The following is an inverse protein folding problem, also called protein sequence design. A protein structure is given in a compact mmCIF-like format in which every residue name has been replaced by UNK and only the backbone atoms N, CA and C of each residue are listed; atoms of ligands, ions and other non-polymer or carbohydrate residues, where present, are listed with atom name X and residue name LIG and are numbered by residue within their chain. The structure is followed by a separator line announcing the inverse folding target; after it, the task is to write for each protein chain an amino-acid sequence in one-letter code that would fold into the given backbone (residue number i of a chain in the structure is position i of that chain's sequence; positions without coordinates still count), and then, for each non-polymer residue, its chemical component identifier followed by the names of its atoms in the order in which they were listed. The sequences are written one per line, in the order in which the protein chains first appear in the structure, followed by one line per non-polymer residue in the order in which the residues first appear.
data_IF_625280494996
#
_entry.id   IF_625280494996
#
_cell.length_a   1.000
_cell.length_b   1.000
_cell.length_c   1.000
_cell.angle_alpha   90.00
_cell.angle_beta   90.00
_cell.angle_gamma   90.00
#
_symmetry.space_group_name_H-M   'P 1'
#
loop_
_entity.id
_entity.type
_entity.pdbx_description
1 polymer ?
#
# COMPACT_ATOMS: atom_id res chain seq x y z
N UNK A 1 -28.58 -2.62 10.36
CA UNK A 1 -27.25 -2.34 9.70
C UNK A 1 -26.71 -3.99 9.87
N UNK A 2 -26.73 -4.37 8.35
CA UNK A 2 -25.90 -5.43 8.77
C UNK A 2 -24.03 -5.51 9.84
N UNK A 3 -23.75 -6.46 10.41
CA UNK A 3 -22.36 -6.49 10.94
C UNK A 3 -21.71 -6.18 9.88
N UNK A 4 -21.69 -7.02 8.62
CA UNK A 4 -20.77 -6.92 7.81
C UNK A 4 -20.43 -5.30 6.78
N UNK A 5 -21.24 -4.82 6.63
CA UNK A 5 -21.25 -3.33 6.18
C UNK A 5 -21.20 -2.56 7.39
N UNK A 6 -20.55 -2.59 8.79
CA UNK A 6 -20.52 -2.11 9.73
C UNK A 6 -18.95 -2.19 9.54
N UNK A 7 -18.20 -3.46 9.51
CA UNK A 7 -17.03 -3.65 9.25
C UNK A 7 -16.31 -3.21 7.67
N UNK A 8 -16.92 -3.51 6.69
CA UNK A 8 -17.16 -2.37 5.44
C UNK A 8 -16.64 -0.99 5.78
N UNK A 9 -17.91 -0.84 6.25
CA UNK A 9 -17.62 0.83 6.47
C UNK A 9 -16.37 1.59 7.38
N UNK A 10 -16.00 0.72 8.55
CA UNK A 10 -15.11 0.61 9.18
C UNK A 10 -13.78 0.76 8.27
N UNK A 11 -13.79 -0.42 7.72
CA UNK A 11 -12.24 -0.51 7.01
C UNK A 11 -11.98 0.35 6.14
N UNK A 12 -13.08 0.77 5.24
CA UNK A 12 -12.63 1.96 4.20
C UNK A 12 -12.32 2.94 4.62
N UNK A 13 -12.99 3.55 5.92
CA UNK A 13 -13.30 4.59 6.57
C UNK A 13 -11.92 5.00 6.89
N UNK A 14 -11.35 6.69 6.75
CA UNK A 14 -10.40 7.18 7.24
C UNK A 14 -10.14 7.74 8.18
N UNK A 15 -11.12 8.10 8.89
CA UNK A 15 -11.76 7.91 10.50
C UNK A 15 -12.26 6.68 10.74
N UNK A 16 -11.65 6.74 11.80
CA UNK A 16 -11.71 5.45 13.26
C UNK A 16 -13.66 5.20 13.40
N UNK A 17 -14.31 4.57 12.73
CA UNK A 17 -15.77 4.42 13.38
C UNK A 17 -15.71 3.15 13.91
N UNK A 18 -16.60 3.51 15.24
CA UNK A 18 -16.34 2.25 15.57
C UNK A 18 -17.37 1.52 15.28
N UNK A 19 -17.42 0.33 15.42
CA UNK A 19 -18.31 -0.78 14.60
C UNK A 19 -20.02 -0.98 15.86
N UNK A 20 -19.63 -0.14 16.76
CA UNK A 20 -20.40 -0.07 17.93
C UNK A 20 -21.39 0.95 17.49
N UNK A 21 -20.92 2.18 16.46
CA UNK A 21 -21.75 3.47 16.72
C UNK A 21 -22.81 3.18 16.17
N UNK A 22 -23.95 3.70 16.58
CA UNK A 22 -25.43 3.55 16.57
C UNK A 22 -25.79 4.12 15.54
N UNK A 23 -26.57 3.78 14.17
CA UNK A 23 -26.99 4.04 12.69
C UNK A 23 -27.12 5.85 13.27
N UNK A 24 -26.70 6.79 13.50
CA UNK A 24 -26.60 8.10 13.65
C UNK A 24 -25.44 8.33 12.05
N UNK A 25 -26.34 8.61 11.07
CA UNK A 25 -26.07 9.31 9.95
C UNK A 25 -25.30 9.91 9.89
N UNK A 26 -23.76 10.06 10.13
CA UNK A 26 -22.81 10.84 9.90
C UNK A 26 -22.53 10.16 8.30
N UNK A 27 -23.16 11.21 7.55
CA UNK A 27 -22.93 10.61 5.88
C UNK A 27 -21.42 10.27 5.68
N UNK A 28 -21.21 9.47 5.09
CA UNK A 28 -20.21 8.68 4.71
C UNK A 28 -19.91 10.68 3.57
N UNK A 29 -18.69 11.35 3.96
CA UNK A 29 -18.79 12.34 3.01
C UNK A 29 -19.36 11.79 1.84
N UNK A 30 -20.48 12.61 1.04
CA UNK A 30 -20.78 12.13 -0.22
C UNK A 30 -19.75 12.97 -0.99
N UNK A 31 -18.44 12.34 -0.61
CA UNK A 31 -17.53 13.24 -2.18
C UNK A 31 -18.20 12.67 -3.57
N UNK A 32 -18.37 13.47 -4.16
CA UNK A 32 -18.25 13.35 -5.50
C UNK A 32 -17.24 13.38 -6.45
N UNK A 33 -16.22 12.14 -5.95
CA UNK A 33 -15.46 11.65 -6.32
C UNK A 33 -15.62 10.86 -7.67
N UNK A 34 -15.32 11.91 -8.68
CA UNK A 34 -15.13 11.15 -9.86
C UNK A 34 -14.51 10.35 -10.66
N UNK A 35 -13.67 9.31 -9.22
CA UNK A 35 -12.89 8.18 -9.39
C UNK A 35 -13.66 7.04 -8.73
N UNK A 36 -14.87 7.27 -8.19
CA UNK A 36 -15.48 6.22 -7.71
C UNK A 36 -16.02 5.50 -8.75
N UNK A 37 -16.52 4.14 -8.77
CA UNK A 37 -16.69 3.01 -9.78
C UNK A 37 -18.66 3.24 -9.39
N UNK A 38 -19.21 3.03 -10.43
CA UNK A 38 -20.39 2.54 -10.41
C UNK A 38 -20.80 1.52 -9.96
N UNK A 39 -19.94 0.46 -10.07
CA UNK A 39 -20.26 -1.14 -9.26
C UNK A 39 -20.13 -0.62 -7.70
N UNK A 40 -20.60 -0.92 -6.52
CA UNK A 40 -20.27 -0.89 -5.01
C UNK A 40 -19.02 -2.18 -4.89
N UNK A 41 -18.40 -2.24 -4.22
CA UNK A 41 -17.65 -3.33 -3.25
C UNK A 41 -18.75 -3.90 -2.89
N UNK A 42 -17.79 -5.40 -2.42
CA UNK A 42 -19.25 -6.49 -2.31
C UNK A 42 -19.17 -6.10 -0.64
N UNK A 43 -20.27 -6.76 -0.19
CA UNK A 43 -20.93 -6.90 1.39
C UNK A 43 -19.79 -7.72 1.85
N UNK A 44 -18.95 -7.52 2.99
CA UNK A 44 -18.11 -8.16 3.65
C UNK A 44 -16.72 -8.14 2.90
N UNK A 45 -16.07 -7.54 2.22
CA UNK A 45 -15.28 -6.70 1.87
C UNK A 45 -14.20 -6.73 2.74
N UNK A 46 -14.08 -5.52 3.76
CA UNK A 46 -13.73 -5.56 4.73
C UNK A 46 -13.12 -6.62 6.01
N UNK A 47 -13.94 -7.58 6.27
CA UNK A 47 -14.00 -8.91 6.94
C UNK A 47 -12.90 -9.67 6.07
N UNK A 48 -12.92 -9.99 4.46
CA UNK A 48 -12.51 -10.93 3.82
C UNK A 48 -10.88 -10.26 3.84
N UNK A 49 -10.89 -8.99 3.34
CA UNK A 49 -9.07 -8.56 3.76
C UNK A 49 -8.36 -8.87 5.08
N UNK A 50 -9.40 -8.66 5.90
CA UNK A 50 -8.79 -8.48 7.88
C UNK A 50 -8.29 -10.08 7.46
N UNK A 51 -9.26 -11.47 7.50
CA UNK A 51 -9.29 -12.38 7.92
C UNK A 51 -8.15 -13.03 6.55
N UNK A 52 -7.35 -12.30 5.24
CA UNK A 52 -6.83 -12.35 4.12
C UNK A 52 -5.50 -12.40 5.06
N UNK A 53 -5.38 -11.34 5.78
CA UNK A 53 -4.29 -10.54 6.44
C UNK A 53 -3.66 -11.43 7.69
N UNK A 54 -4.89 -12.08 8.38
CA UNK A 54 -4.68 -12.73 9.28
C UNK A 54 -3.84 -14.57 9.19
N UNK A 55 -4.53 -14.51 8.10
CA UNK A 55 -3.43 -15.96 7.38
C UNK A 55 -2.32 -15.68 6.99
N UNK A 56 -1.92 -14.03 6.64
CA UNK A 56 -0.75 -14.06 6.01
C UNK A 56 -0.49 -13.96 4.13
N UNK A 57 -1.81 -13.97 4.01
CA UNK A 57 -1.97 -13.81 2.31
C UNK A 57 -1.06 -12.81 2.15
N UNK A 58 -0.23 -12.55 0.77
CA UNK A 58 0.16 -11.28 0.19
C UNK A 58 -0.98 -9.76 0.10
N UNK A 59 -0.31 -8.81 0.15
CA UNK A 59 -0.80 -7.93 -0.29
C UNK A 59 -1.04 -7.67 -1.56
N UNK A 60 -2.04 -6.93 -2.00
CA UNK A 60 -2.32 -6.86 -3.52
C UNK A 60 -1.77 -5.12 -3.38
N UNK A 61 -1.11 -4.82 -4.56
CA UNK A 61 -0.23 -3.53 -5.05
C UNK A 61 -1.05 -2.72 -5.92
N UNK A 62 -1.83 -1.47 -5.89
CA UNK A 62 -1.99 -0.74 -6.80
C UNK A 62 -1.41 0.55 -6.79
N UNK A 63 -0.65 0.99 -7.82
CA UNK A 63 0.47 2.27 -7.86
C UNK A 63 0.11 3.20 -8.95
N UNK A 64 -0.28 4.45 -8.70
CA UNK A 64 -0.10 5.48 -9.75
C UNK A 64 1.62 6.33 -9.50
N UNK A 65 2.18 5.83 -11.39
CA UNK A 65 3.69 5.62 -10.97
C UNK A 65 3.86 7.77 -11.30
N UNK A 66 4.66 7.82 -10.53
CA UNK A 66 5.09 9.62 -11.29
C UNK A 66 5.62 9.37 -12.21
N UNK A 67 5.30 10.10 -13.20
CA UNK A 67 5.96 10.29 -14.77
C UNK A 67 7.31 11.32 -13.81
N UNK A 68 8.91 11.03 -14.31
CA UNK A 68 9.79 11.79 -14.32
C UNK A 68 10.34 12.86 -15.86
N UNK A 69 9.50 12.06 -16.65
CA UNK A 69 9.75 13.00 -17.73
C UNK A 69 8.87 14.46 -17.86
N UNK A 70 9.66 15.43 -18.34
CA UNK A 70 9.04 16.86 -18.88
C UNK A 70 7.75 16.49 -19.75
N UNK A 71 7.94 15.90 -21.17
CA UNK A 71 7.06 15.22 -21.64
C UNK A 71 6.18 14.21 -21.68
N UNK A 72 5.40 13.91 -20.25
CA UNK A 72 5.12 13.13 -20.21
C UNK A 72 3.26 13.84 -20.54
N UNK A 73 2.97 14.45 -20.62
CA UNK A 73 1.36 15.05 -20.76
C UNK A 73 1.34 15.43 -22.52
N UNK A 74 0.03 15.59 -22.38
CA UNK A 74 -0.42 15.50 -23.76
C UNK A 74 -0.56 14.18 -24.39
N UNK A 75 -0.80 14.16 -25.46
CA UNK A 75 -0.65 12.73 -26.66
C UNK A 75 0.59 11.97 -26.72
N UNK A 76 2.01 12.97 -26.49
CA UNK A 76 3.12 12.14 -26.68
C UNK A 76 3.14 11.60 -25.58
N UNK A 77 2.67 12.01 -24.21
CA UNK A 77 3.25 11.05 -22.98
C UNK A 77 1.90 9.62 -22.94
N UNK A 78 1.30 9.78 -23.89
CA UNK A 78 0.37 8.64 -23.61
C UNK A 78 1.26 7.62 -24.62
N UNK A 79 1.73 7.93 -26.24
CA UNK A 79 2.40 7.34 -26.82
C UNK A 79 3.89 6.89 -26.29
N UNK A 80 5.02 7.53 -25.34
CA UNK A 80 5.54 7.17 -25.10
C UNK A 80 5.06 5.66 -23.66
N UNK A 81 3.96 5.87 -23.17
CA UNK A 81 4.04 5.20 -22.38
C UNK A 81 3.00 3.86 -22.79
N UNK A 82 2.71 4.06 -24.33
CA UNK A 82 1.92 2.54 -24.50
C UNK A 82 3.06 1.87 -25.28
N UNK A 83 4.32 2.92 -26.04
CA UNK A 83 5.45 2.07 -26.51
C UNK A 83 6.20 1.42 -25.29
N UNK A 84 6.18 1.74 -24.02
CA UNK A 84 6.67 1.16 -23.04
C UNK A 84 5.99 -0.11 -22.56
N UNK A 85 4.23 0.05 -22.01
CA UNK A 85 3.78 -1.43 -22.07
C UNK A 85 3.94 -2.28 -22.61
N UNK A 86 3.53 -1.86 -24.13
CA UNK A 86 3.57 -3.24 -25.29
C UNK A 86 5.00 -3.20 -25.85
N UNK A 87 6.38 -3.14 -24.87
CA UNK A 87 7.31 -2.87 -25.69
C UNK A 87 7.68 -3.54 -26.76
N UNK A 88 7.22 -2.16 -27.31
CA UNK A 88 7.28 -1.27 -29.23
C UNK A 88 6.42 -2.46 -29.88
N UNK A 89 5.25 -2.88 -29.15
CA UNK A 89 4.69 -4.03 -29.88
C UNK A 89 5.09 -4.86 -29.69
N UNK A 90 5.38 -5.63 -28.57
CA UNK A 90 6.42 -7.06 -28.42
C UNK A 90 4.99 -7.53 -27.55
N UNK A 91 4.72 -7.17 -26.55
CA UNK A 91 3.06 -7.21 -26.31
C UNK A 91 1.94 -7.14 -26.75
N UNK A 92 1.24 -8.03 -26.38
CA UNK A 92 -0.34 -7.90 -26.71
C UNK A 92 -0.63 -6.96 -25.60
N UNK A 93 -1.59 -5.99 -25.90
CA UNK A 93 -2.36 -4.97 -25.32
C UNK A 93 -3.41 -4.68 -25.48
N UNK A 94 -4.30 -4.85 -24.20
CA UNK A 94 -6.09 -5.36 -24.42
C UNK A 94 -6.60 -3.89 -24.50
N UNK A 95 -7.53 -3.71 -25.36
CA UNK A 95 -8.12 -2.54 -25.24
C UNK A 95 -9.58 -2.44 -24.42
N UNK A 96 -10.42 -1.26 -23.80
CA UNK A 96 -11.75 -1.18 -22.74
C UNK A 96 -12.77 -2.32 -23.70
N UNK A 97 -12.79 -2.38 -24.74
CA UNK A 97 -13.95 -3.17 -25.51
C UNK A 97 -13.43 -4.85 -25.50
N UNK A 98 -12.38 -5.25 -25.13
CA UNK A 98 -11.58 -6.97 -25.52
C UNK A 98 -10.57 -6.91 -26.79
N UNK A 99 -10.48 -6.08 -27.39
CA UNK A 99 -9.78 -6.25 -28.53
C UNK A 99 -8.45 -6.23 -28.43
N UNK A 100 -7.40 -7.52 -29.05
CA UNK A 100 -6.48 -7.36 -28.79
C UNK A 100 -5.12 -7.02 -29.88
N UNK A 101 -4.81 -5.96 -29.02
CA UNK A 101 -3.75 -5.31 -29.97
C UNK A 101 -2.75 -5.84 -30.19
N UNK A 102 -1.95 -6.50 -31.50
CA UNK A 102 -0.92 -6.91 -31.51
C UNK A 102 -0.26 -6.67 -32.26
N UNK A 103 1.40 -6.12 -32.16
CA UNK A 103 2.30 -5.08 -32.76
C UNK A 103 1.95 -4.00 -32.93
N UNK A 104 3.03 -3.44 -33.38
CA UNK A 104 3.59 -2.29 -33.35
C UNK A 104 2.25 -0.92 -33.97
N UNK A 105 1.59 -1.73 -35.20
CA UNK A 105 0.84 -1.21 -36.25
C UNK A 105 -0.64 -1.12 -35.39
N UNK A 106 -0.84 -1.92 -34.87
CA UNK A 106 -2.24 -2.00 -34.37
C UNK A 106 -2.17 -0.78 -33.24
N UNK A 107 -1.05 -0.85 -32.27
CA UNK A 107 -1.36 0.13 -31.27
C UNK A 107 -0.89 1.41 -31.67
N UNK A 108 -0.47 1.65 -32.73
CA UNK A 108 -0.49 2.87 -33.32
C UNK A 108 -1.98 3.23 -34.12
N UNK A 109 -2.51 2.47 -34.48
CA UNK A 109 -4.00 2.76 -35.33
C UNK A 109 -4.72 3.14 -33.91
N UNK A 110 -4.78 2.79 -32.59
CA UNK A 110 -5.83 2.86 -31.65
C UNK A 110 -5.06 3.87 -30.98
N UNK A 111 -4.18 4.95 -31.10
CA UNK A 111 -3.61 5.86 -31.12
C UNK A 111 -4.24 6.85 -31.76
N UNK A 112 -3.78 6.67 -33.36
CA UNK A 112 -4.68 8.03 -33.75
C UNK A 112 -6.48 7.58 -33.31
N UNK A 113 -7.21 7.00 -33.24
CA UNK A 113 -8.73 6.88 -32.75
C UNK A 113 -8.50 7.71 -31.46
N UNK A 114 -7.70 7.65 -30.44
CA UNK A 114 -7.45 8.54 -29.69
C UNK A 114 -6.98 10.16 -29.89
N UNK A 115 -6.06 10.22 -30.61
CA UNK A 115 -6.08 11.79 -31.80
C UNK A 115 -7.49 12.63 -31.95
N UNK A 116 -8.49 11.65 -32.39
CA UNK A 116 -9.71 12.11 -32.79
C UNK A 116 -10.36 12.95 -31.88
N UNK A 117 -9.79 12.26 -30.51
CA UNK A 117 -10.53 13.00 -29.15
C UNK A 117 -10.39 14.03 -28.44
N UNK A 118 -9.96 14.98 -30.05
CA UNK A 118 -9.19 15.64 -29.34
C UNK A 118 -8.13 16.39 -28.13
N UNK A 119 -7.61 15.32 -27.97
CA UNK A 119 -6.10 15.39 -26.98
C UNK A 119 -5.11 16.31 -27.51
N UNK A 120 -4.56 17.36 -26.98
CA UNK A 120 -3.46 17.91 -27.41
C UNK A 120 -2.04 17.44 -26.92
N UNK A 121 -1.54 17.13 -28.10
CA UNK A 121 0.28 17.10 -28.58
C UNK A 121 0.29 17.04 -27.57
N UNK A 122 0.51 18.53 -26.97
CA UNK A 122 1.97 19.17 -25.95
C UNK A 122 0.64 19.92 -25.26
N UNK A 123 0.41 19.31 -23.62
CA UNK A 123 -0.90 19.83 -22.68
C UNK A 123 0.15 20.28 -21.25
N UNK A 124 -0.48 21.00 -20.58
CA UNK A 124 0.11 21.07 -19.05
C UNK A 124 -0.27 20.45 -17.85
N UNK A 125 -1.56 19.13 -18.56
CA UNK A 125 -2.08 18.48 -17.60
C UNK A 125 -1.82 17.11 -18.24
N UNK A 126 -2.03 15.58 -17.40
CA UNK A 126 -2.27 14.74 -17.62
C UNK A 126 -3.42 14.17 -18.71
N UNK A 127 -3.30 13.81 -19.77
CA UNK A 127 -4.50 13.29 -20.45
C UNK A 127 -5.13 11.51 -20.49
N UNK A 128 -3.97 10.52 -19.63
CA UNK A 128 -3.93 9.33 -19.28
C UNK A 128 -3.28 9.44 -17.75
N UNK A 129 -3.67 8.71 -17.07
CA UNK A 129 -3.64 7.99 -15.77
C UNK A 129 -2.87 6.59 -16.53
N UNK A 130 -1.73 6.32 -15.51
CA UNK A 130 -0.96 5.37 -15.52
C UNK A 130 -1.52 4.33 -14.23
N UNK A 131 -1.51 3.55 -14.10
CA UNK A 131 -2.10 2.40 -12.76
C UNK A 131 -1.39 0.98 -12.78
N UNK A 132 -0.76 0.57 -11.70
CA UNK A 132 -0.37 -0.21 -11.90
C UNK A 132 -0.51 -1.44 -10.65
N UNK A 133 -1.02 -2.98 -11.78
CA UNK A 133 -1.86 -3.41 -10.75
C UNK A 133 -1.04 -4.77 -10.40
N UNK A 134 -0.44 -5.45 -9.18
CA UNK A 134 0.66 -6.10 -8.77
C UNK A 134 0.65 -6.90 -7.75
N UNK A 135 1.21 -8.18 -8.19
CA UNK A 135 0.98 -9.41 -6.77
C UNK A 135 2.71 -9.63 -7.07
N UNK A 136 3.17 -10.02 -5.85
CA UNK A 136 4.54 -11.12 -5.79
C UNK A 136 4.60 -11.90 -6.60
N UNK A 137 5.87 -12.49 -6.90
CA UNK A 137 6.40 -13.46 -7.24
C UNK A 137 5.54 -14.54 -6.90
N UNK A 138 5.91 -15.62 -8.04
CA UNK A 138 4.60 -16.83 -7.56
C UNK A 138 3.50 -16.97 -8.25
N UNK A 139 2.76 -15.48 -7.93
CA UNK A 139 1.54 -15.57 -8.52
C UNK A 139 1.16 -15.67 -9.92
N UNK A 140 0.32 -16.73 -10.51
CA UNK A 140 -0.54 -16.85 -11.54
C UNK A 140 -0.69 -15.65 -12.37
N UNK A 141 0.43 -15.14 -13.73
CA UNK A 141 0.23 -14.22 -14.74
C UNK A 141 -1.39 -13.83 -14.98
N UNK A 142 -1.46 -14.80 -15.50
CA UNK A 142 -3.11 -15.09 -15.96
C UNK A 142 -4.17 -14.50 -15.01
N UNK A 143 -4.07 -15.02 -13.96
CA UNK A 143 -4.93 -14.95 -12.75
C UNK A 143 -5.05 -13.05 -12.97
N UNK A 144 -3.74 -12.55 -12.75
CA UNK A 144 -3.40 -11.39 -12.51
C UNK A 144 -3.95 -10.21 -13.85
N UNK A 145 -3.72 -10.89 -14.57
CA UNK A 145 -4.54 -10.25 -16.41
C UNK A 145 -6.21 -10.14 -15.89
N UNK A 146 -6.76 -11.22 -15.93
CA UNK A 146 -7.91 -11.66 -15.53
C UNK A 146 -9.04 -10.47 -14.89
N UNK A 147 -8.04 -10.79 -13.42
CA UNK A 147 -8.66 -10.06 -12.32
C UNK A 147 -8.33 -7.99 -13.02
N UNK A 148 -7.13 -7.91 -13.46
CA UNK A 148 -7.14 -5.95 -14.01
C UNK A 148 -7.81 -5.99 -14.76
N UNK A 149 -8.20 -7.19 -16.05
CA UNK A 149 -9.28 -6.97 -16.98
C UNK A 149 -10.59 -6.57 -16.33
N UNK A 150 -11.50 -7.08 -15.77
CA UNK A 150 -12.48 -7.21 -14.48
C UNK A 150 -12.62 -5.76 -13.59
N UNK A 151 -11.21 -5.60 -13.16
CA UNK A 151 -11.11 -4.83 -12.44
C UNK A 151 -10.87 -3.15 -13.61
N UNK A 152 -10.66 -2.96 -14.29
CA UNK A 152 -11.20 -2.40 -15.10
C UNK A 152 -12.16 -1.83 -15.92
N UNK A 153 -13.15 -2.88 -16.16
CA UNK A 153 -14.30 -2.93 -16.57
C UNK A 153 -15.13 -2.48 -15.99
N UNK A 154 -15.29 -2.74 -14.11
CA UNK A 154 -15.68 -2.19 -13.34
C UNK A 154 -15.50 -0.79 -12.50
N UNK A 155 -14.27 -0.19 -12.82
CA UNK A 155 -13.97 0.97 -12.39
C UNK A 155 -14.10 1.96 -13.13
N UNK A 156 -13.51 1.52 -14.51
CA UNK A 156 -13.29 2.66 -15.44
C UNK A 156 -14.26 2.28 -16.68
N UNK A 157 -15.79 1.82 -16.34
CA UNK A 157 -16.39 1.55 -17.54
C UNK A 157 -17.08 2.78 -18.32
N UNK A 158 -16.84 4.10 -17.67
CA UNK A 158 -16.73 5.05 -18.98
C UNK A 158 -15.85 5.57 -19.88
N UNK A 159 -14.30 5.22 -18.50
CA UNK A 159 -13.35 5.04 -19.59
C UNK A 159 -13.05 4.77 -20.80
N UNK A 160 -11.85 5.15 -22.08
CA UNK A 160 -11.27 4.67 -22.57
C UNK A 160 -9.97 4.09 -21.81
N UNK A 161 -9.29 2.79 -22.42
CA UNK A 161 -8.48 2.23 -21.49
C UNK A 161 -7.38 1.14 -21.88
N UNK A 162 -6.76 1.21 -22.24
CA UNK A 162 -5.25 0.23 -22.56
C UNK A 162 -4.68 -0.76 -21.44
N UNK A 163 -4.84 -1.71 -21.46
CA UNK A 163 -3.78 -2.71 -20.56
C UNK A 163 -2.65 -3.49 -21.13
N UNK A 164 -1.67 -3.47 -20.17
CA UNK A 164 -0.49 -4.96 -20.79
C UNK A 164 -0.42 -5.75 -19.74
N UNK A 165 -0.34 -7.32 -19.70
CA UNK A 165 0.56 -8.30 -18.78
C UNK A 165 1.93 -7.94 -18.86
N UNK A 166 2.93 -7.66 -17.94
CA UNK A 166 4.56 -7.58 -17.54
C UNK A 166 4.38 -9.45 -16.47
N UNK A 167 5.11 -9.81 -16.87
CA UNK A 167 5.35 -11.19 -16.08
C UNK A 167 6.91 -11.68 -15.77
N UNK A 168 7.88 -11.23 -17.07
CA UNK A 168 8.57 -11.72 -17.49
C UNK A 168 9.97 -10.57 -16.85
N UNK A 169 10.69 -11.17 -15.84
CA UNK A 169 11.97 -10.20 -15.53
C UNK A 169 12.65 -9.45 -16.78
N UNK A 170 13.05 -7.84 -16.73
CA UNK A 170 14.02 -7.58 -17.96
C UNK A 170 15.85 -8.01 -17.64
N UNK A 171 15.74 -8.14 -16.40
CA UNK A 171 16.94 -8.48 -15.55
C UNK A 171 17.30 -9.72 -15.17
N UNK A 172 18.26 -10.72 -15.54
CA UNK A 172 18.47 -11.66 -14.54
C UNK A 172 19.01 -12.17 -13.83
N UNK A 173 18.07 -12.98 -12.68
CA UNK A 173 18.08 -12.67 -11.37
C UNK A 173 16.87 -12.07 -10.61
N UNK A 174 16.21 -11.43 -11.14
CA UNK A 174 15.10 -10.49 -10.50
C UNK A 174 14.20 -11.81 -10.26
N UNK A 175 13.05 -11.53 -9.34
CA UNK A 175 11.93 -12.52 -9.01
C UNK A 175 10.64 -11.83 -10.07
N UNK A 176 10.14 -13.12 -10.72
CA UNK A 176 8.98 -12.25 -11.52
C UNK A 176 7.96 -11.91 -11.30
N UNK A 177 7.67 -10.93 -10.85
CA UNK A 177 6.32 -10.15 -10.29
C UNK A 177 5.22 -9.58 -11.36
N UNK A 178 4.06 -10.58 -11.74
CA UNK A 178 3.65 -10.24 -12.25
C UNK A 178 2.64 -8.74 -12.19
N UNK A 179 2.52 -8.13 -12.97
CA UNK A 179 1.99 -6.95 -12.88
C UNK A 179 1.64 -6.38 -14.50
N UNK A 180 0.01 -6.13 -14.06
CA UNK A 180 -0.11 -5.03 -15.27
C UNK A 180 -0.24 -3.41 -15.24
N UNK A 181 0.08 -3.31 -16.45
CA UNK A 181 0.27 -1.48 -16.48
C UNK A 181 -1.20 -1.35 -17.15
N UNK A 182 -2.01 0.08 -16.62
CA UNK A 182 -2.95 -0.04 -17.11
C UNK A 182 -2.85 1.93 -17.72
N UNK A 183 -3.33 1.76 -18.96
CA UNK A 183 -3.52 3.33 -19.69
C UNK A 183 -4.91 3.52 -19.27
N UNK A 184 -5.37 4.64 -18.26
CA UNK A 184 -6.78 4.58 -19.07
C UNK A 184 -6.97 6.57 -18.99
N UNK A 185 -7.71 6.96 -20.24
CA UNK A 185 -7.81 7.94 -20.58
C UNK A 185 -8.37 9.09 -19.37
N UNK A 186 -7.81 10.12 -19.01
CA UNK A 186 -8.31 11.35 -18.06
C UNK A 186 -10.10 11.49 -17.87
N UNK A 187 -10.67 11.43 -19.47
CA UNK A 187 -11.82 12.01 -19.54
C UNK A 187 -12.77 10.81 -19.92
N UNK A 188 -13.81 10.68 -18.85
CA UNK A 188 -14.72 9.92 -19.22
C UNK A 188 -15.84 10.25 -20.37
N UNK A 189 -16.60 8.93 -21.05
CA UNK A 189 -17.31 9.95 -22.46
C UNK A 189 -18.11 11.04 -22.16
N UNK A 190 -18.58 11.35 -21.01
CA UNK A 190 -19.50 12.50 -20.76
C UNK A 190 -18.33 13.71 -20.32
N UNK A 191 -16.88 13.47 -20.60
CA UNK A 191 -16.22 14.58 -20.86
C UNK A 191 -15.88 15.23 -18.81
N UNK A 192 -16.07 13.88 -18.16
CA UNK A 192 -15.41 14.26 -16.58
C UNK A 192 -14.37 13.94 -16.44
N UNK A 193 -13.45 14.73 -16.11
CA UNK A 193 -12.24 14.08 -15.88
C UNK A 193 -12.01 13.25 -13.98
N UNK A 194 -11.07 12.47 -14.36
CA UNK A 194 -10.55 11.46 -13.42
C UNK A 194 -9.95 12.13 -12.24
N UNK A 195 -10.15 11.91 -11.31
CA UNK A 195 -9.30 12.86 -9.86
C UNK A 195 -9.01 11.86 -9.12
N UNK A 196 -8.24 11.28 -9.02
CA UNK A 196 -8.74 9.80 -8.03
C UNK A 196 -7.49 10.56 -6.76
N UNK A 197 -8.53 10.37 -5.33
CA UNK A 197 -7.69 10.60 -4.35
C UNK A 197 -6.91 9.72 -3.22
N UNK A 198 -6.46 9.54 -2.22
CA UNK A 198 -5.16 7.90 -1.39
C UNK A 198 -6.90 7.39 -1.03
N UNK A 199 -7.76 7.60 -1.29
CA UNK A 199 -9.25 6.98 -0.32
C UNK A 199 -9.84 6.02 -1.73
N UNK A 200 -9.95 6.50 -3.06
CA UNK A 200 -9.78 6.18 -4.21
C UNK A 200 -9.20 5.14 -4.28
N UNK A 201 -7.56 5.23 -4.37
CA UNK A 201 -6.53 4.52 -4.27
C UNK A 201 -6.74 3.12 -3.17
N UNK A 202 -7.03 3.31 -2.01
CA UNK A 202 -7.61 2.12 -1.29
C UNK A 202 -8.74 1.28 -1.68
N UNK A 203 -9.18 1.72 -2.25
CA UNK A 203 -10.79 1.04 -2.21
C UNK A 203 -10.45 0.23 -3.55
N UNK A 204 -9.43 1.07 -4.86
CA UNK A 204 -8.97 0.22 -6.03
C UNK A 204 -8.35 -1.48 -5.65
N UNK A 205 -7.45 -0.81 -4.43
CA UNK A 205 -6.75 -1.98 -4.03
C UNK A 205 -7.70 -3.00 -3.31
N UNK A 206 -8.61 -2.95 -2.25
CA UNK A 206 -9.76 -3.53 -2.24
C UNK A 206 -10.42 -4.22 -3.42
N UNK A 207 -11.17 -3.79 -4.35
CA UNK A 207 -11.46 -4.00 -5.34
C UNK A 207 -10.70 -5.14 -6.28
N UNK A 208 -9.81 -4.19 -6.70
CA UNK A 208 -8.58 -5.48 -7.02
C UNK A 208 -8.07 -6.86 -6.52
N UNK A 209 -7.89 -6.86 -5.40
CA UNK A 209 -8.39 -7.86 -4.19
C UNK A 209 -9.33 -9.01 -4.36
N UNK A 210 -10.77 -8.18 -4.50
CA UNK A 210 -11.92 -8.92 -4.64
C UNK A 210 -11.92 -10.11 -6.40
N UNK A 211 -11.52 -9.45 -7.21
CA UNK A 211 -11.03 -9.77 -8.36
C UNK A 211 -9.74 -11.04 -8.72
N UNK A 212 -8.88 -10.95 -7.87
CA UNK A 212 -7.72 -11.51 -7.69
C UNK A 212 -8.40 -12.89 -6.87
N UNK A 213 -9.40 -12.67 -5.62
CA UNK A 213 -10.01 -14.13 -4.97
C UNK A 213 -10.99 -14.50 -6.36
N UNK A 214 -11.39 -14.12 -6.88
CA UNK A 214 -12.52 -14.35 -7.92
C UNK A 214 -11.56 -15.54 -9.21
N UNK A 215 -10.14 -15.04 -9.12
CA UNK A 215 -9.49 -15.73 -9.61
C UNK A 215 -8.54 -17.05 -9.26
N UNK A 216 -9.45 -17.15 -7.96
CA UNK A 216 -8.22 -17.98 -6.96
C UNK A 216 -7.58 -17.69 -6.39
N UNK A 217 -6.88 -16.90 -6.73
CA UNK A 217 -5.91 -15.92 -5.72
C UNK A 217 -6.04 -15.39 -4.39
N UNK A 218 -5.31 -16.18 -3.30
CA UNK A 218 -5.68 -15.67 -2.09
C UNK A 218 -4.88 -14.55 -1.68
N UNK A 219 -5.39 -13.16 -1.75
CA UNK A 219 -4.82 -11.87 -1.06
C UNK A 219 -5.61 -11.19 -0.24
N UNK A 220 -4.56 -9.94 0.04
CA UNK A 220 -4.90 -9.09 1.05
C UNK A 220 -4.67 -7.40 0.50
N UNK A 221 -5.90 -6.62 0.71
CA UNK A 221 -5.89 -5.06 0.89
C UNK A 221 -6.08 -4.80 1.52
N UNK A 222 -4.74 -4.46 2.74
CA UNK A 222 -5.09 -3.89 3.97
C UNK A 222 -4.47 -2.77 4.41
N UNK A 223 -4.80 -1.41 4.70
CA UNK A 223 -3.51 -0.16 5.71
C UNK A 223 -2.32 -1.09 6.84
N UNK A 224 -1.15 -0.94 6.59
CA UNK A 224 -0.71 -0.71 6.51
C UNK A 224 -0.94 -0.42 8.56
N UNK A 225 -1.81 0.35 9.39
CA UNK A 225 -1.99 0.76 10.33
C UNK A 225 -2.93 -0.65 10.74
N UNK A 226 -3.71 -0.89 10.04
CA UNK A 226 -4.15 -2.70 10.13
C UNK A 226 -3.41 -3.79 10.27
N UNK A 227 -2.45 -3.78 10.17
CA UNK A 227 -1.35 -5.05 10.35
C UNK A 227 -0.46 -4.49 11.19
N UNK A 228 -0.47 -2.96 12.02
CA UNK A 228 0.47 -3.03 13.30
C UNK A 228 1.86 -2.05 12.54
N UNK A 229 1.73 -2.12 11.52
CA UNK A 229 3.36 -1.89 10.93
C UNK A 229 3.73 -0.38 10.79
N UNK A 230 4.79 0.17 11.48
CA UNK A 230 5.26 0.92 11.46
C UNK A 230 6.17 1.52 10.25
N UNK A 231 6.95 0.28 10.07
CA UNK A 231 7.66 0.73 8.60
C UNK A 231 7.64 0.63 7.54
N UNK A 232 7.48 1.73 6.89
CA UNK A 232 7.80 1.60 5.55
C UNK A 232 8.39 0.50 4.60
N UNK A 233 8.09 0.39 3.49
CA UNK A 233 8.70 -0.11 2.70
C UNK A 233 9.96 0.52 1.59
N UNK A 234 10.79 0.61 1.73
CA UNK A 234 12.31 1.09 1.02
C UNK A 234 11.60 1.62 -0.19
N UNK A 235 12.06 2.83 -0.38
CA UNK A 235 11.50 3.19 -2.25
C UNK A 235 12.52 2.92 -3.07
N UNK A 236 11.68 2.34 -4.34
CA UNK A 236 12.77 1.67 -5.56
C UNK A 236 13.56 2.22 -5.77
N UNK A 237 13.68 3.89 -5.65
CA UNK A 237 14.48 4.75 -6.50
C UNK A 237 15.76 4.70 -5.04
N UNK A 238 15.35 4.86 -4.06
CA UNK A 238 16.43 4.58 -3.15
C UNK A 238 17.25 2.54 -2.96
N UNK A 239 16.52 2.26 -3.27
CA UNK A 239 17.44 1.17 -3.46
C UNK A 239 17.57 0.61 -4.61
N UNK A 240 17.08 1.05 -5.79
CA UNK A 240 18.28 1.22 -7.19
C UNK A 240 19.69 2.34 -6.74
N UNK A 241 19.56 3.07 -5.69
CA UNK A 241 20.52 3.71 -6.07
C UNK A 241 22.03 3.32 -5.11
N UNK A 242 21.44 2.49 -4.09
CA UNK A 242 22.11 1.37 -2.84
C UNK A 242 22.86 0.43 -4.32
N UNK A 243 22.22 -0.41 -4.99
CA UNK A 243 22.28 -1.44 -6.10
C UNK A 243 23.56 -0.84 -6.59
N UNK A 244 23.54 0.23 -7.15
CA UNK A 244 24.86 1.19 -7.78
C UNK A 244 25.81 1.76 -7.40
N UNK A 245 26.05 1.30 -5.72
CA UNK A 245 27.10 1.45 -4.80
C UNK A 245 26.66 2.88 -4.35
N UNK A 246 25.66 4.05 -4.68
CA UNK A 246 25.12 5.54 -4.76
C UNK A 246 25.08 5.27 -3.16
N UNK A 247 25.19 6.27 -2.41
CA UNK A 247 24.73 6.53 -1.27
C UNK A 247 23.38 7.67 -1.12
N UNK A 248 22.03 7.34 -1.15
CA UNK A 248 20.77 8.76 -1.06
C UNK A 248 21.12 9.62 0.09
N UNK A 249 20.88 10.80 -0.27
CA UNK A 249 21.29 11.72 0.37
C UNK A 249 20.59 11.63 1.79
N UNK A 250 18.68 11.27 1.75
CA UNK A 250 18.43 10.64 2.95
C UNK A 250 19.06 9.91 3.88
N UNK A 251 19.69 9.16 3.01
CA UNK A 251 20.47 8.18 3.67
C UNK A 251 21.59 8.62 4.66
N UNK A 252 22.58 8.97 4.22
CA UNK A 252 23.65 10.55 4.86
C UNK A 252 22.98 11.56 6.26
N UNK A 253 21.88 11.49 5.57
CA UNK A 253 21.03 12.69 6.48
C UNK A 253 20.87 12.04 7.65
N UNK A 254 20.50 10.71 7.27
CA UNK A 254 19.77 9.74 8.70
C UNK A 254 21.12 8.50 9.47
N UNK A 255 22.34 8.73 8.81
CA UNK A 255 22.93 8.30 9.14
C UNK A 255 24.05 9.69 10.27
N UNK A 256 24.46 10.93 9.63
CA UNK A 256 24.60 12.01 10.31
C UNK A 256 23.66 11.62 11.83
N UNK A 257 21.81 12.18 11.86
CA UNK A 257 21.57 11.96 13.32
C UNK A 257 21.41 11.19 13.88
N UNK A 258 21.13 9.78 13.54
CA UNK A 258 22.15 8.56 14.21
C UNK A 258 23.22 8.91 15.21
N UNK A 259 24.46 9.01 14.54
CA UNK A 259 25.69 9.22 14.87
C UNK A 259 25.57 10.34 15.76
N UNK A 260 25.27 11.56 15.72
CA UNK A 260 24.41 12.30 16.83
C UNK A 260 23.99 12.24 17.89
N UNK A 261 23.31 11.58 17.98
CA UNK A 261 22.14 11.10 18.87
C UNK A 261 22.95 9.75 19.70
N UNK A 262 23.75 8.77 19.29
CA UNK A 262 24.56 8.07 19.65
C UNK A 262 25.62 8.73 20.53
N UNK A 263 26.37 9.81 20.00
CA UNK A 263 27.31 10.83 20.28
C UNK A 263 26.39 11.24 21.67
N UNK A 264 25.64 11.89 21.71
CA UNK A 264 24.94 12.48 23.16
C UNK A 264 24.20 11.35 23.52
N UNK A 265 24.34 9.97 23.68
CA UNK A 265 23.09 8.99 24.13
C UNK A 265 21.81 9.25 24.30
N UNK A 266 21.54 9.98 23.55
CA UNK A 266 20.08 10.52 23.16
C UNK A 266 19.58 10.03 22.25
N UNK A 267 18.66 8.86 22.90
CA UNK A 267 17.37 8.12 21.51
C UNK A 267 16.91 8.80 20.63
N UNK A 268 16.48 8.37 19.73
CA UNK A 268 15.86 9.42 18.61
C UNK A 268 14.37 9.26 19.19
N UNK A 269 13.76 10.58 18.92
CA UNK A 269 12.23 10.65 18.93
C UNK A 269 11.48 10.16 17.39
N UNK A 270 10.39 10.49 18.12
CA UNK A 270 9.21 10.00 16.60
C UNK A 270 8.33 11.10 16.97
N UNK A 271 7.94 12.66 16.53
CA UNK A 271 7.40 13.52 16.71
C UNK A 271 5.63 12.87 16.52
N UNK A 272 5.03 11.85 16.17
CA UNK A 272 4.06 11.50 15.72
C UNK A 272 3.69 9.80 16.84
N UNK A 273 4.60 10.11 17.70
CA UNK A 273 4.50 7.93 18.44
C UNK A 273 3.24 8.27 18.74
N UNK A 274 3.01 9.18 19.84
CA UNK A 274 1.58 9.49 20.55
C UNK A 274 0.09 8.95 19.94
N UNK A 275 -0.09 9.52 17.99
CA UNK A 275 -1.20 9.61 17.58
C UNK A 275 -0.65 7.47 16.86
N UNK A 276 0.34 7.43 16.68
CA UNK A 276 0.65 6.18 16.04
C UNK A 276 0.15 5.34 17.44
N UNK A 277 0.71 5.32 18.82
CA UNK A 277 0.03 4.69 19.71
C UNK A 277 -2.24 4.73 19.51
N UNK A 278 -2.40 5.80 20.02
CA UNK A 278 -3.47 5.72 19.78
C UNK A 278 -4.63 5.27 18.87
N UNK A 279 -3.64 5.76 17.37
CA UNK A 279 -4.74 5.20 16.43
C UNK A 279 -4.21 3.32 16.45
N UNK A 280 -3.60 2.75 17.00
CA UNK A 280 -2.90 1.37 17.78
C UNK A 280 -3.86 0.85 18.43
N UNK A 281 -4.13 1.59 19.79
CA UNK A 281 -5.07 1.02 20.36
C UNK A 281 -6.58 1.20 20.04
N UNK A 282 -7.01 2.15 19.63
CA UNK A 282 -8.27 2.36 18.35
C UNK A 282 -8.92 0.87 17.69
N UNK A 283 -7.79 0.63 16.77
CA UNK A 283 -7.67 -0.54 15.83
C UNK A 283 -8.10 -1.58 16.79
N UNK A 284 -6.86 -1.66 17.88
CA UNK A 284 -7.19 -3.22 18.76
C UNK A 284 -9.11 -3.30 19.13
N UNK A 285 -9.04 -2.54 19.94
CA UNK A 285 -10.44 -2.01 20.49
C UNK A 285 -11.42 -2.23 19.28
N UNK A 286 -11.60 -2.22 17.98
CA UNK A 286 -12.27 -2.36 17.28
C UNK A 286 -12.01 -4.29 16.64
N UNK A 287 -10.81 -4.92 16.93
CA UNK A 287 -10.85 -5.94 16.82
C UNK A 287 -11.77 -6.87 17.57
N UNK A 288 -11.10 -6.65 18.73
CA UNK A 288 -12.06 -7.06 19.85
C UNK A 288 -13.20 -6.91 19.58
N UNK A 289 -14.26 -5.86 19.10
CA UNK A 289 -15.42 -5.64 19.03
C UNK A 289 -15.62 -6.78 17.66
N UNK A 290 -15.23 -6.48 16.78
CA UNK A 290 -15.88 -7.31 15.56
C UNK A 290 -15.49 -8.99 16.08
N UNK A 291 -14.55 -9.64 16.45
CA UNK A 291 -14.37 -10.54 17.24
C UNK A 291 -15.70 -11.35 17.91
N UNK A 292 -15.50 -10.28 18.51
CA UNK A 292 -16.95 -10.76 19.70
C UNK A 292 -18.44 -10.71 19.50
N UNK A 293 -18.54 -9.85 18.12
CA UNK A 293 -19.86 -10.13 17.44
C UNK A 293 -20.08 -11.01 16.59
N UNK A 294 -18.60 -11.71 15.69
CA UNK A 294 -18.69 -12.53 14.92
C UNK A 294 -18.98 -14.12 15.67
N UNK A 295 -18.46 -13.53 17.36
CA UNK A 295 -18.36 -15.21 17.78
C UNK A 295 -19.79 -15.29 17.93
N UNK A 296 -20.48 -14.78 18.61
CA UNK A 296 -21.91 -14.44 18.78
C UNK A 296 -22.81 -14.79 17.52
N UNK A 297 -22.91 -14.29 16.32
CA UNK A 297 -23.26 -14.58 15.42
C UNK A 297 -22.72 -16.39 14.47
N UNK A 298 -22.03 -17.18 15.40
CA UNK A 298 -21.37 -18.44 15.06
C UNK A 298 -20.51 -18.37 13.91
N UNK A 299 -19.68 -16.94 13.53
CA UNK A 299 -18.47 -17.00 13.14
C UNK A 299 -17.13 -17.22 13.60
N UNK A 300 -17.04 -18.64 14.44
CA UNK A 300 -16.02 -18.79 15.12
C UNK A 300 -14.49 -18.64 14.68
N UNK A 301 -14.69 -19.32 12.98
CA UNK A 301 -13.44 -19.08 12.78
C UNK A 301 -12.60 -17.47 12.28
N UNK A 302 -13.88 -17.22 11.83
CA UNK A 302 -13.33 -15.44 11.44
C UNK A 302 -13.03 -14.84 12.91
N UNK A 303 -13.83 -14.85 13.74
CA UNK A 303 -13.63 -14.44 15.12
C UNK A 303 -12.15 -14.72 15.15
N UNK A 304 -11.90 -16.00 15.43
CA UNK A 304 -10.58 -16.54 15.69
C UNK A 304 -8.81 -15.73 15.26
N UNK A 305 -9.67 -15.54 13.88
CA UNK A 305 -9.31 -14.75 12.96
C UNK A 305 -7.98 -13.19 13.03
N UNK A 306 -9.59 -12.64 13.49
CA UNK A 306 -9.60 -11.35 13.57
C UNK A 306 -8.39 -11.28 14.84
N UNK A 307 -9.15 -12.06 15.96
CA UNK A 307 -8.16 -12.47 17.74
C UNK A 307 -6.81 -12.38 17.22
N UNK A 308 -6.23 -12.95 16.28
CA UNK A 308 -5.09 -13.67 15.66
C UNK A 308 -4.55 -11.87 15.08
N UNK A 309 -4.94 -11.84 14.39
CA UNK A 309 -4.61 -10.40 13.75
C UNK A 309 -4.62 -9.16 14.99
N UNK A 310 -5.27 -9.36 15.67
CA UNK A 310 -4.84 -8.32 17.52
C UNK A 310 -3.84 -8.79 17.96
N UNK A 311 -3.52 -10.00 17.98
CA UNK A 311 -2.50 -10.38 18.94
C UNK A 311 -1.00 -9.85 18.30
N UNK A 312 -1.08 -10.79 16.85
CA UNK A 312 -0.14 -10.50 15.86
C UNK A 312 0.52 -8.84 15.74
N UNK A 313 -0.74 -7.71 15.71
CA UNK A 313 -0.35 -6.59 15.95
C UNK A 313 0.26 -5.79 17.54
N UNK A 314 -0.35 -6.54 18.77
CA UNK A 314 0.58 -6.63 19.86
C UNK A 314 1.70 -6.71 19.62
N UNK A 315 1.90 -8.04 19.32
CA UNK A 315 3.52 -8.60 18.55
C UNK A 315 4.60 -7.50 18.20
N UNK A 316 4.38 -6.25 17.39
CA UNK A 316 4.68 -5.40 16.37
C UNK A 316 5.55 -4.33 17.16
N UNK A 317 6.88 -4.31 17.46
CA UNK A 317 7.36 -3.13 17.56
C UNK A 317 6.90 -1.98 17.57
N UNK A 318 6.65 -0.29 18.38
CA UNK A 318 6.52 0.75 18.23
C UNK A 318 7.56 1.36 17.76
N UNK A 319 8.61 1.03 18.00
CA UNK A 319 10.31 1.85 17.26
C UNK A 319 10.29 1.98 15.70
N UNK A 320 10.73 2.96 15.44
CA UNK A 320 11.49 3.42 14.07
C UNK A 320 12.87 2.81 13.51
N UNK A 321 13.00 2.89 12.35
CA UNK A 321 13.64 2.30 11.59
C UNK A 321 15.29 3.22 12.36
N UNK A 322 14.80 4.56 12.59
CA UNK A 322 16.22 5.11 13.56
C UNK A 322 16.40 4.63 15.13
N UNK A 323 15.14 4.65 15.39
CA UNK A 323 15.81 4.28 17.14
C UNK A 323 15.88 2.88 17.30
N UNK A 324 15.72 1.66 16.36
CA UNK A 324 15.95 0.41 15.97
C UNK A 324 17.58 0.02 16.00
N UNK A 325 18.29 1.33 15.14
CA UNK A 325 18.95 1.48 14.86
C UNK A 325 20.49 1.68 16.21
N UNK A 326 19.80 2.79 16.71
CA UNK A 326 19.92 3.20 17.58
C UNK A 326 20.18 1.95 18.85
N UNK A 327 19.19 1.59 19.25
CA UNK A 327 18.85 -0.02 20.32
C UNK A 327 20.35 -0.41 20.01
N UNK A 328 20.19 -0.91 18.55
CA UNK A 328 21.38 -2.30 18.40
C UNK A 328 22.81 -1.42 18.74
N UNK A 329 22.89 -0.38 18.68
CA UNK A 329 24.34 0.04 18.55
C UNK A 329 24.65 0.80 20.22
N UNK A 330 24.01 1.26 20.49
CA UNK A 330 24.26 1.18 22.06
C UNK A 330 24.24 0.94 23.27
N UNK A 331 22.91 -0.59 22.63
CA UNK A 331 22.58 -1.74 23.74
C UNK A 331 23.93 -2.60 24.38
N UNK A 332 24.71 -2.96 22.91
CA UNK A 332 26.05 -3.51 23.41
C UNK A 332 26.98 -2.49 24.09
N UNK A 333 27.22 -1.60 24.13
CA UNK A 333 28.05 -0.51 24.86
C UNK A 333 27.43 -0.31 26.53
N UNK A 334 26.69 -0.49 26.97
CA UNK A 334 25.65 -0.09 28.06
C UNK A 334 26.10 -1.56 28.98
N UNK A 335 26.23 -2.34 28.65
CA UNK A 335 26.30 -3.58 28.81
C UNK A 335 28.15 -3.74 29.15
N UNK A 336 28.80 -3.45 28.46
CA UNK A 336 30.47 -3.00 28.41
C UNK A 336 31.29 -2.34 30.19
N UNK A 337 30.36 -1.18 30.31
CA UNK A 337 30.53 -0.39 31.96
C UNK A 337 31.00 -1.38 32.74
N UNK A 338 32.17 -1.36 33.08
CA UNK A 338 32.76 -2.49 34.34
C UNK A 338 31.49 -1.68 36.05
N UNK A 339 31.00 -2.61 36.60
CA UNK A 339 30.47 -2.13 37.38
C UNK A 339 31.47 -1.66 38.79
N UNK A 340 31.91 -0.26 38.67
CA UNK A 340 32.46 0.22 39.57
C UNK A 340 31.98 0.26 41.11
N UNK A 341 31.80 -0.52 41.69
CA UNK A 341 31.59 -0.82 42.88
C UNK A 341 32.07 -0.19 43.78
N UNK A 342 31.45 1.15 44.17
CA UNK A 342 31.87 1.65 45.61
C UNK A 342 31.91 1.15 46.57
N UNK A 343 33.19 0.54 46.71
CA UNK A 343 33.90 0.46 48.36
C UNK A 343 33.39 1.32 49.56
N UNK A 344 32.50 1.41 50.06
CA UNK A 344 32.09 2.24 51.17
C UNK A 344 33.23 1.51 52.38
N UNK A 345 34.55 2.06 52.68
CA UNK A 345 35.34 1.61 53.76
C UNK A 345 34.50 2.60 54.71
N UNK A 346 33.91 1.23 55.79
CA UNK A 346 33.78 1.19 57.19
C UNK A 346 35.19 1.78 57.70
N UNK A 347 36.19 2.92 57.75
CA UNK A 347 36.52 3.24 59.09
C UNK A 347 35.76 2.77 60.33
N UNK A 348 36.81 1.48 61.21
CA UNK A 348 36.56 0.78 62.41
C UNK A 348 37.24 2.06 63.60
N UNK A 349 36.61 2.98 64.31
CA UNK A 349 37.30 3.65 65.30
C UNK A 349 37.54 2.71 66.06
N UNK A 350 38.57 2.69 66.87
CA UNK A 350 39.12 2.20 67.88
C UNK A 350 39.25 3.22 69.08
N UNK A 351 38.51 3.69 69.98
CA UNK A 351 38.44 4.33 71.03
C UNK A 351 38.70 3.45 72.57
N UNK A 352 39.76 4.09 73.47
CA UNK A 352 40.30 3.48 73.99
C UNK A 352 39.05 3.18 75.51
N UNK A 353 39.64 2.20 75.96
CA UNK A 353 39.29 1.42 77.52
C UNK A 353 39.66 2.50 78.78
N UNK A 354 38.88 2.80 79.08
CA UNK A 354 38.61 2.58 80.77
C UNK A 354 37.04 2.24 81.58
#
# INVERSE_FOLDING_TARGET
MSLYRKIDDWFLGFKTRSVRAKDSSIPISKSNHRAKSRVPLKSGSGLANLTAAAKKHPEVMVKIPKRLSRNSNGMQGIRNHLDYISRNGKITVENHSGEKLNGKKAVKSQLEDWQKLNIPERGKHREALNIVLSMPAGTPPQAVLNAARNFAAEQFADHQYLFALHHESEKEGEPEHPHVHLCVLMRDTYGQRLNPRKNDLFEWRVRFAEKLREEGVECAATKRQHRGKILKAENGIVRAMKERGATPRIEKQRLEELNQAIKNLERPTHPYIQKVMQTRGYILAEYGLIAKELYKMGHKNEARLISRLAKDMIGQPLSTKAQREYDQKVSPQVQQEPHISKQTGIEQDNGPTR
#
